data_IF_865078633750
#
_entry.id   IF_865078633750
#
_cell.length_a   1.000
_cell.length_b   1.000
_cell.length_c   1.000
_cell.angle_alpha   90.00
_cell.angle_beta   90.00
_cell.angle_gamma   90.00
#
_symmetry.space_group_name_H-M   'P 1'
#
loop_
_entity.id
_entity.type
_entity.pdbx_description
1 polymer ?
#
# COMPACT_ATOMS: atom_id res chain seq x y z
N UNK A 1 40.89 -0.80 -4.64
CA UNK A 1 39.96 -0.68 -5.63
C UNK A 1 38.97 -1.43 -5.88
N UNK A 2 39.27 -2.55 -5.14
CA UNK A 2 38.01 -3.98 -5.65
C UNK A 2 37.19 -3.44 -3.90
N UNK A 3 37.43 -2.37 -2.99
CA UNK A 3 36.63 -2.18 -1.85
C UNK A 3 35.90 -1.25 -2.29
N UNK A 4 36.28 0.01 -2.93
CA UNK A 4 35.49 1.52 -3.54
C UNK A 4 34.41 0.76 -4.94
N UNK A 5 34.51 0.08 -5.48
CA UNK A 5 33.61 -0.84 -6.30
C UNK A 5 32.73 -1.53 -5.50
N UNK A 6 33.17 -2.27 -4.65
CA UNK A 6 32.08 -2.99 -3.77
C UNK A 6 31.03 -1.63 -3.01
N UNK A 7 31.65 -0.45 -2.57
CA UNK A 7 30.88 0.29 -1.76
C UNK A 7 29.90 1.14 -2.91
N UNK A 8 30.41 0.88 -4.24
CA UNK A 8 29.38 1.73 -5.69
C UNK A 8 28.29 0.65 -5.82
N UNK A 9 28.45 -0.50 -5.72
CA UNK A 9 27.51 -1.93 -6.46
C UNK A 9 26.50 -1.62 -5.04
N UNK A 10 26.65 -1.23 -4.02
CA UNK A 10 25.86 -1.55 -2.60
C UNK A 10 24.63 -0.23 -2.80
N UNK A 11 24.94 1.23 -3.35
CA UNK A 11 24.50 2.65 -3.34
C UNK A 11 23.55 2.27 -4.98
N UNK A 12 23.72 1.70 -5.78
CA UNK A 12 23.24 1.28 -6.87
C UNK A 12 21.80 0.17 -6.66
N UNK A 13 21.50 -0.59 -5.59
CA UNK A 13 20.59 -1.32 -5.03
C UNK A 13 19.45 -1.00 -4.20
N UNK A 14 19.26 0.14 -4.26
CA UNK A 14 18.48 1.10 -3.79
C UNK A 14 17.35 1.49 -4.80
N UNK A 15 16.49 0.41 -4.55
CA UNK A 15 15.50 0.70 -5.42
C UNK A 15 14.54 0.89 -4.02
N UNK A 16 13.19 2.07 -4.16
CA UNK A 16 12.70 2.14 -3.18
C UNK A 16 11.12 2.35 -3.51
N UNK A 17 10.15 1.67 -3.36
CA UNK A 17 9.23 1.77 -3.82
C UNK A 17 8.40 2.39 -3.38
N UNK A 18 7.52 3.27 -3.64
CA UNK A 18 6.89 4.02 -3.04
C UNK A 18 5.33 3.92 -3.28
N UNK A 19 4.44 3.56 -2.37
CA UNK A 19 2.87 3.36 -2.53
C UNK A 19 2.12 4.54 -2.45
N UNK A 20 1.01 4.45 -3.34
CA UNK A 20 0.28 5.37 -3.69
C UNK A 20 -0.03 6.13 -2.48
N UNK A 21 -0.50 5.49 -1.08
CA UNK A 21 -0.37 6.26 0.38
C UNK A 21 0.92 7.06 0.75
N UNK A 22 1.87 6.65 0.41
CA UNK A 22 2.84 7.48 0.73
C UNK A 22 3.08 8.51 0.41
N UNK A 23 2.15 8.97 -0.97
CA UNK A 23 2.10 10.21 -1.39
C UNK A 23 1.27 11.12 -0.88
N UNK A 24 1.73 12.10 -0.54
CA UNK A 24 1.59 13.06 0.70
C UNK A 24 0.92 14.70 -0.21
N UNK A 25 1.57 14.69 -1.54
CA UNK A 25 0.42 15.83 -1.92
C UNK A 25 -0.04 15.54 -3.84
N UNK A 26 -0.90 15.69 -4.21
CA UNK A 26 -1.81 15.91 -5.55
C UNK A 26 -1.04 15.79 -6.99
N UNK A 27 0.14 17.19 -6.72
CA UNK A 27 1.17 16.89 -7.75
C UNK A 27 1.53 15.58 -8.03
N UNK A 28 2.20 14.98 -7.15
CA UNK A 28 3.00 14.06 -7.33
C UNK A 28 2.36 12.71 -7.26
N UNK A 29 1.17 13.04 -6.75
CA UNK A 29 -0.03 11.81 -6.75
C UNK A 29 -0.81 11.68 -8.72
N UNK A 30 -0.64 12.71 -8.95
CA UNK A 30 -1.46 13.14 -10.47
C UNK A 30 -0.20 12.46 -11.50
N UNK A 31 1.20 12.76 -10.96
CA UNK A 31 2.26 12.39 -12.41
C UNK A 31 2.43 10.86 -11.88
N UNK A 32 2.06 10.19 -10.74
CA UNK A 32 1.81 8.58 -11.30
C UNK A 32 -0.07 8.32 -11.53
N UNK A 33 -0.16 9.08 -12.08
CA UNK A 33 -1.94 8.59 -12.67
C UNK A 33 -1.99 7.32 -13.49
N UNK A 34 -0.66 6.85 -13.58
CA UNK A 34 -1.18 5.33 -14.54
C UNK A 34 -1.69 4.36 -13.63
N UNK A 35 -1.32 5.07 -11.93
CA UNK A 35 -1.22 3.74 -11.08
C UNK A 35 -2.25 4.03 -9.32
N UNK A 36 -1.62 5.27 -9.30
CA UNK A 36 -2.62 6.41 -8.32
C UNK A 36 -3.83 7.18 -8.51
N UNK A 37 -4.77 7.80 -7.97
CA UNK A 37 -5.34 8.78 -7.97
C UNK A 37 -5.79 9.12 -6.62
N UNK A 38 -6.11 10.95 -6.80
CA UNK A 38 -5.67 11.58 -5.65
C UNK A 38 -7.57 11.56 -4.96
N UNK A 39 -7.60 11.33 -4.15
CA UNK A 39 -9.27 11.37 -3.81
C UNK A 39 -9.21 12.95 -2.83
N UNK A 40 -9.88 13.67 -3.24
CA UNK A 40 -9.80 15.40 -2.55
C UNK A 40 -10.99 14.91 -1.69
N UNK A 41 -11.84 14.17 -1.53
CA UNK A 41 -12.86 13.70 -0.71
C UNK A 41 -12.17 13.64 1.53
N UNK A 42 -10.69 12.57 1.26
CA UNK A 42 -9.89 11.96 2.10
C UNK A 42 -9.00 12.86 1.84
N UNK A 43 -8.37 13.60 1.23
CA UNK A 43 -6.96 14.33 1.10
C UNK A 43 -5.80 13.15 1.12
N UNK A 44 -6.07 12.37 0.20
CA UNK A 44 -5.57 10.98 -0.04
C UNK A 44 -5.42 10.55 -1.55
N UNK A 45 -3.59 10.19 -1.34
CA UNK A 45 -3.30 9.26 -2.81
C UNK A 45 -3.64 7.84 -2.92
N UNK A 46 -4.76 7.23 -3.38
CA UNK A 46 -5.33 6.34 -3.62
C UNK A 46 -4.44 5.24 -4.97
N UNK A 47 -4.46 3.42 -4.41
CA UNK A 47 -4.18 3.00 -5.69
C UNK A 47 -5.51 2.54 -6.55
N UNK A 48 -5.60 3.13 -7.53
CA UNK A 48 -6.62 3.05 -9.31
C UNK A 48 -7.03 1.45 -8.93
N UNK A 49 -6.61 0.47 -8.46
CA UNK A 49 -6.94 -0.63 -8.84
C UNK A 49 -7.26 -0.99 -7.34
N UNK A 50 -7.17 0.06 -6.44
CA UNK A 50 -7.56 -0.18 -4.58
C UNK A 50 -6.23 -1.34 -4.59
N UNK A 51 -6.49 -1.51 -2.92
CA UNK A 51 -5.40 -2.05 -2.65
C UNK A 51 -5.30 -3.80 -2.88
N UNK A 52 -5.76 -4.57 -4.39
CA UNK A 52 -6.17 -5.49 -4.05
C UNK A 52 -5.85 -6.31 -5.26
N UNK A 53 -4.97 -5.87 -5.99
CA UNK A 53 -4.19 -6.62 -7.07
C UNK A 53 -3.96 -8.21 -6.55
N UNK A 54 -4.46 -8.58 -7.20
CA UNK A 54 -4.56 -10.40 -7.39
C UNK A 54 -3.84 -11.09 -5.77
N UNK A 55 -5.01 -11.34 -5.05
CA UNK A 55 -4.68 -12.55 -3.92
C UNK A 55 -4.84 -11.32 -2.71
N UNK A 56 -5.67 -10.93 -2.20
CA UNK A 56 -5.65 -10.95 -0.58
C UNK A 56 -5.48 -12.02 0.17
N UNK A 57 -4.59 -12.67 -0.19
CA UNK A 57 -4.57 -13.71 0.85
C UNK A 57 -4.22 -14.10 2.57
N UNK A 58 -5.45 -13.88 2.94
CA UNK A 58 -5.88 -13.88 4.24
C UNK A 58 -4.87 -15.21 5.13
N UNK A 59 -4.18 -15.85 4.07
CA UNK A 59 -3.69 -17.38 4.84
C UNK A 59 -4.40 -18.07 4.59
N UNK A 60 -4.36 -19.51 5.40
CA UNK A 60 -4.92 -20.62 4.89
C UNK A 60 -6.49 -21.13 4.98
N UNK A 61 -7.09 -19.50 5.38
CA UNK A 61 -8.52 -19.13 5.76
C UNK A 61 -8.57 -17.98 4.84
N UNK A 62 -9.47 -18.36 3.56
CA UNK A 62 -10.19 -17.14 3.30
C UNK A 62 -11.84 -17.00 3.79
N UNK A 63 -11.66 -15.71 3.87
CA UNK A 63 -13.48 -15.48 4.28
C UNK A 63 -14.05 -14.62 3.71
N UNK A 64 -15.82 -14.36 3.27
CA UNK A 64 -16.12 -13.46 2.91
C UNK A 64 -16.52 -11.91 4.06
N UNK A 65 -16.79 -12.72 4.97
CA UNK A 65 -16.76 -12.12 6.18
C UNK A 65 -16.95 -12.33 7.70
N UNK A 66 -16.50 -11.70 8.77
CA UNK A 66 -16.63 -11.86 10.01
C UNK A 66 -17.67 -10.95 10.56
N UNK A 67 -18.44 -12.15 11.73
CA UNK A 67 -19.29 -11.06 12.55
C UNK A 67 -19.10 -11.30 14.09
N UNK A 68 -20.00 -10.45 14.91
CA UNK A 68 -19.94 -10.86 16.25
C UNK A 68 -20.26 -12.16 16.43
N UNK A 69 -21.00 -12.73 16.32
CA UNK A 69 -21.01 -14.48 16.18
C UNK A 69 -19.97 -15.32 15.35
N UNK A 70 -18.90 -14.68 15.09
CA UNK A 70 -17.56 -15.42 14.71
C UNK A 70 -16.80 -15.77 16.10
N UNK A 71 -16.90 -14.43 17.04
CA UNK A 71 -16.31 -13.92 18.11
C UNK A 71 -15.47 -12.93 18.24
N UNK A 72 -15.83 -11.73 16.80
CA UNK A 72 -15.38 -10.63 17.17
C UNK A 72 -15.82 -9.89 18.18
N UNK A 73 -14.65 -9.16 18.77
CA UNK A 73 -15.06 -8.08 19.85
C UNK A 73 -16.16 -7.11 19.71
N UNK A 74 -17.10 -7.45 20.86
CA UNK A 74 -18.41 -6.33 20.87
C UNK A 74 -17.78 -4.96 21.01
N UNK A 75 -17.69 -4.21 20.13
CA UNK A 75 -16.99 -2.60 20.28
C UNK A 75 -18.41 -1.50 19.44
N UNK A 76 -19.05 -0.21 20.86
CA UNK A 76 -19.58 0.63 19.70
C UNK A 76 -18.89 0.85 18.72
N UNK A 77 -17.76 1.28 18.03
CA UNK A 77 -17.46 1.33 17.09
C UNK A 77 -17.43 0.71 15.97
N UNK A 78 -17.42 -0.65 15.84
CA UNK A 78 -18.48 -1.87 14.68
C UNK A 78 -19.67 -2.06 14.89
N UNK A 79 -20.35 -1.65 14.62
CA UNK A 79 -21.79 -1.93 14.69
C UNK A 79 -22.96 -2.16 13.51
#
# INVERSE_FOLDING_TARGET
>A
MLKLISILLLFLLQIIYADCPDILDQATCEYWGDYCQWNSETSQCESIDGGGGDDTEYGPYEFDSITQSDGMQDSPLYA
#
